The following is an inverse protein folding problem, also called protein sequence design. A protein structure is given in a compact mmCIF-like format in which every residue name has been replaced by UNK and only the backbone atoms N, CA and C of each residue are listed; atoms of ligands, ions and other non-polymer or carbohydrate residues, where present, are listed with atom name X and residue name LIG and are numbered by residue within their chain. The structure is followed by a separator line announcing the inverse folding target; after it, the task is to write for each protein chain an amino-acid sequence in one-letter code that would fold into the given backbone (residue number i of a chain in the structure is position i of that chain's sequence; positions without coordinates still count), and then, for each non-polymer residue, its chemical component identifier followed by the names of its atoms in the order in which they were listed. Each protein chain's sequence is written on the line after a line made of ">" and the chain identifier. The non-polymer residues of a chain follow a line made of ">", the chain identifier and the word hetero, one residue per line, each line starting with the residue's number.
data_IF_691508212905
#
_entry.id   IF_691508212905
#
_cell.length_a   1.000
_cell.length_b   1.000
_cell.length_c   1.000
_cell.angle_alpha   90.00
_cell.angle_beta   90.00
_cell.angle_gamma   90.00
#
_symmetry.space_group_name_H-M   'P 1'
#
loop_
_entity.id
_entity.type
_entity.pdbx_description
1 polymer ?
#
# COMPACT_ATOMS: atom_id res chain seq x y z
N UNK A 1 4.90 26.75 -28.39
CA UNK A 1 4.60 25.66 -26.68
C UNK A 1 3.40 24.89 -26.61
N UNK A 2 3.73 24.21 -27.58
CA UNK A 2 2.22 22.60 -27.20
C UNK A 2 2.72 21.04 -27.11
N UNK A 3 4.10 21.29 -26.94
CA UNK A 3 5.09 20.18 -26.93
C UNK A 3 5.83 20.13 -25.58
N UNK A 4 5.26 20.53 -24.33
CA UNK A 4 5.42 20.41 -22.65
C UNK A 4 4.36 19.75 -22.30
N UNK A 5 2.95 20.29 -22.48
CA UNK A 5 2.22 19.59 -22.18
C UNK A 5 2.18 17.86 -22.16
N UNK A 6 2.62 17.36 -23.20
CA UNK A 6 2.58 16.04 -23.58
C UNK A 6 3.77 14.91 -22.34
N UNK A 7 4.27 15.31 -22.29
CA UNK A 7 5.77 15.34 -21.33
C UNK A 7 5.98 15.02 -19.93
N UNK A 8 4.96 16.11 -19.44
CA UNK A 8 4.00 16.10 -18.11
C UNK A 8 3.27 15.29 -17.66
N UNK A 9 2.43 14.67 -18.52
CA UNK A 9 1.04 13.51 -18.79
C UNK A 9 1.99 12.38 -18.59
N UNK A 10 3.31 11.93 -19.32
CA UNK A 10 3.75 10.99 -19.23
C UNK A 10 4.45 10.29 -18.16
N UNK A 11 5.29 11.33 -17.60
CA UNK A 11 5.99 11.27 -16.21
C UNK A 11 4.91 10.92 -15.18
N UNK A 12 3.33 11.20 -15.25
CA UNK A 12 2.57 10.94 -14.11
C UNK A 12 1.98 8.92 -14.34
N UNK A 13 2.22 9.44 -15.55
CA UNK A 13 1.46 7.57 -15.94
C UNK A 13 2.19 6.68 -15.46
N UNK A 14 3.81 6.72 -14.85
CA UNK A 14 4.96 5.83 -14.94
C UNK A 14 4.50 5.16 -13.13
N UNK A 15 4.53 6.16 -12.47
CA UNK A 15 4.49 6.07 -11.05
C UNK A 15 2.87 4.98 -10.50
N UNK A 16 2.49 4.37 -11.52
CA UNK A 16 1.48 3.25 -11.32
C UNK A 16 2.06 1.55 -11.43
N UNK A 17 3.05 1.07 -10.67
CA UNK A 17 3.70 -0.10 -10.98
C UNK A 17 4.66 -0.06 -9.45
N UNK A 18 3.73 -0.60 -8.62
CA UNK A 18 3.82 -1.43 -7.67
C UNK A 18 2.60 -1.96 -6.98
N UNK A 19 1.96 -3.06 -7.48
CA UNK A 19 1.30 -4.20 -6.39
C UNK A 19 0.13 -3.72 -5.47
N UNK A 20 -0.96 -2.53 -6.06
CA UNK A 20 -2.23 -3.06 -5.10
C UNK A 20 -2.80 -4.38 -5.31
N UNK A 21 -3.33 -5.03 -3.81
CA UNK A 21 -3.93 -6.02 -4.11
C UNK A 21 -5.11 -6.17 -4.65
N UNK A 22 -5.73 -7.05 -5.56
CA UNK A 22 -6.82 -6.91 -6.41
C UNK A 22 -8.13 -6.67 -5.36
N UNK A 23 -7.94 -6.94 -4.48
CA UNK A 23 -9.72 -7.54 -3.61
C UNK A 23 -10.04 -5.89 -2.98
N UNK A 24 -9.52 -5.40 -2.36
CA UNK A 24 -9.59 -3.55 -1.73
C UNK A 24 -9.41 -2.70 -2.28
N UNK A 25 -8.79 -2.92 -3.58
CA UNK A 25 -8.62 -1.10 -4.41
C UNK A 25 -7.51 -0.41 -3.59
N UNK A 26 -6.49 -0.67 -2.13
CA UNK A 26 -5.56 0.13 -2.01
C UNK A 26 -4.51 0.08 -2.88
N UNK A 27 -3.92 1.12 -2.90
CA UNK A 27 -2.54 1.14 -3.82
C UNK A 27 -0.47 0.87 -3.11
N UNK A 28 -0.05 0.19 -3.40
CA UNK A 28 0.87 0.19 -2.82
C UNK A 28 1.40 1.35 -2.37
N UNK A 29 2.24 1.91 -1.56
CA UNK A 29 2.57 2.68 -1.39
C UNK A 29 4.38 3.39 -1.67
N UNK A 30 4.07 4.38 -1.98
CA UNK A 30 5.50 5.14 -2.54
C UNK A 30 6.60 5.52 -1.71
N UNK A 31 7.65 6.03 -1.75
CA UNK A 31 8.34 6.37 -1.02
C UNK A 31 8.24 7.80 -0.02
N UNK A 32 7.37 8.25 -0.42
CA UNK A 32 7.34 9.47 0.25
C UNK A 32 5.08 9.24 0.64
N UNK A 33 5.08 8.25 0.75
CA UNK A 33 3.75 7.79 1.30
C UNK A 33 3.44 8.55 2.72
N UNK A 34 2.31 9.49 2.04
CA UNK A 34 1.74 10.49 4.05
C UNK A 34 1.41 9.41 4.84
N UNK A 35 1.40 9.60 6.07
CA UNK A 35 0.32 8.76 7.27
C UNK A 35 -0.73 8.85 7.37
N UNK A 36 -1.66 9.40 5.92
CA UNK A 36 -3.11 8.75 5.35
C UNK A 36 -2.60 7.93 4.74
N UNK A 37 -2.15 7.59 3.48
CA UNK A 37 -1.68 6.38 2.85
C UNK A 37 -1.41 5.69 3.53
N UNK A 38 -0.51 5.44 4.79
CA UNK A 38 -0.04 4.42 5.35
C UNK A 38 -1.71 4.00 6.37
N UNK A 39 -2.01 4.44 6.91
CA UNK A 39 -3.58 4.52 7.77
C UNK A 39 -4.24 3.79 6.96
N UNK A 40 -4.33 4.08 5.70
CA UNK A 40 -5.40 2.91 4.32
C UNK A 40 -4.92 1.36 4.32
N UNK A 41 -3.65 1.18 4.48
CA UNK A 41 -2.95 0.02 4.33
C UNK A 41 -3.38 -0.59 5.76
N UNK A 42 -2.60 0.42 7.08
CA UNK A 42 -3.32 -0.33 8.37
C UNK A 42 -4.48 -0.83 8.60
N UNK A 43 -5.39 -0.22 8.31
CA UNK A 43 -7.16 -0.73 8.11
C UNK A 43 -7.29 -1.90 7.28
N UNK A 44 -6.71 -2.15 5.70
CA UNK A 44 -6.92 -2.75 4.95
C UNK A 44 -6.76 -4.19 5.59
N UNK A 45 -5.50 -4.15 5.89
CA UNK A 45 -4.71 -5.19 6.50
C UNK A 45 -5.95 -5.55 8.22
N UNK A 46 -6.68 -4.97 8.75
CA UNK A 46 -7.19 -5.27 9.52
C UNK A 46 -8.63 -5.43 9.28
N UNK A 47 -9.20 -4.92 8.38
CA UNK A 47 -9.85 -5.63 7.54
C UNK A 47 -10.15 -6.53 7.14
N UNK A 48 -9.00 -7.05 6.30
CA UNK A 48 -8.49 -8.28 5.41
C UNK A 48 -8.54 -9.50 6.94
N UNK A 49 -7.57 -9.02 7.61
CA UNK A 49 -6.84 -10.20 8.22
C UNK A 49 -7.39 -10.58 9.71
N UNK A 50 -8.81 -9.62 10.17
CA UNK A 50 -9.93 -9.80 11.65
C UNK A 50 -10.25 -10.98 11.01
N UNK A 51 -10.65 -11.87 10.13
CA UNK A 51 -11.49 -12.65 10.00
C UNK A 51 -10.64 -13.95 9.96
N UNK A 52 -9.08 -13.75 9.89
CA UNK A 52 -7.38 -14.70 10.28
C UNK A 52 -8.05 -15.23 11.53
N UNK A 53 -7.88 -16.26 11.85
CA UNK A 53 -7.88 -16.83 13.45
C UNK A 53 -6.24 -16.58 13.55
N UNK A 54 -6.83 -16.56 14.94
CA UNK A 54 -5.91 -15.91 16.20
C UNK A 54 -4.41 -16.12 15.43
N UNK A 55 -3.90 -17.37 15.18
CA UNK A 55 -2.33 -18.04 14.99
C UNK A 55 -1.92 -17.47 13.55
N UNK A 56 -2.60 -17.09 12.53
CA UNK A 56 -2.53 -16.36 11.07
C UNK A 56 -2.88 -15.42 10.96
N UNK A 57 -3.02 -13.97 12.39
CA UNK A 57 -3.61 -13.37 12.15
C UNK A 57 -2.38 -11.97 11.70
N UNK A 58 -1.09 -12.42 12.47
CA UNK A 58 0.00 -11.59 12.48
C UNK A 58 0.53 -11.97 11.03
N UNK A 59 0.73 -13.28 10.50
CA UNK A 59 1.02 -13.58 9.22
C UNK A 59 0.84 -13.06 8.11
N UNK A 60 -1.18 -12.81 7.85
CA UNK A 60 -1.74 -12.39 7.12
C UNK A 60 -1.49 -10.32 7.24
N UNK A 61 -1.23 -9.42 8.64
CA UNK A 61 -1.04 -8.10 8.76
C UNK A 61 0.16 -8.33 7.89
N UNK A 62 1.39 -9.54 8.24
CA UNK A 62 2.87 -8.78 7.74
C UNK A 62 2.51 -8.82 6.10
N UNK A 63 1.99 -10.03 5.61
CA UNK A 63 2.00 -10.56 4.01
C UNK A 63 1.46 -9.20 3.43
N UNK A 64 0.80 -8.44 4.15
CA UNK A 64 -0.71 -7.32 3.79
C UNK A 64 0.21 -6.15 3.75
N UNK A 65 1.39 -6.01 4.74
CA UNK A 65 1.92 -4.43 5.06
C UNK A 65 3.03 -4.72 3.32
N UNK A 66 3.66 -5.79 3.38
CA UNK A 66 4.89 -6.30 2.97
C UNK A 66 4.61 -5.87 1.28
N UNK A 67 3.01 -6.33 1.21
CA UNK A 67 2.40 -6.15 -0.37
C UNK A 67 2.25 -4.58 -0.85
N UNK A 68 1.58 -4.20 -0.05
CA UNK A 68 1.43 -2.38 0.16
C UNK A 68 2.67 -1.59 0.39
N UNK A 69 3.99 -2.28 0.31
CA UNK A 69 5.21 -1.98 0.85
C UNK A 69 5.14 -0.54 2.22
N UNK A 70 4.87 -1.40 3.00
CA UNK A 70 4.36 -0.47 4.15
C UNK A 70 5.19 -1.15 4.96
N UNK A 71 6.50 -0.62 5.20
CA UNK A 71 7.33 -0.87 6.37
C UNK A 71 7.62 -0.62 7.80
N UNK A 72 7.14 -0.88 8.98
CA UNK A 72 6.59 -1.17 9.65
C UNK A 72 7.45 -2.24 10.85
N UNK A 73 8.64 -1.42 11.60
CA UNK A 73 9.05 -1.92 12.59
C UNK A 73 8.23 -2.71 13.53
N UNK A 74 7.78 -3.98 13.91
CA UNK A 74 6.86 -4.69 14.39
C UNK A 74 7.37 -4.00 16.19
N UNK A 75 6.25 -3.56 16.89
CA UNK A 75 5.98 -2.31 17.81
C UNK A 75 6.46 -3.59 18.87
N UNK A 76 7.96 -3.52 19.45
CA UNK A 76 8.35 -4.46 20.75
C UNK A 76 8.01 -3.51 21.72
N UNK A 77 6.79 -3.53 22.27
CA UNK A 77 5.85 -3.04 23.69
C UNK A 77 6.24 -4.44 24.31
#
# INVERSE_FOLDING_TARGET
>A
MKKLAILVGFLLGLNMSVLADKDDGIAALGDSATDAQKELVRKGAQDRCDEAGEDKKEECVMDYYAQHNLEEEPSCD
#
